data_IF_409916878989
#
_entry.id   IF_409916878989
#
_cell.length_a   1.000
_cell.length_b   1.000
_cell.length_c   1.000
_cell.angle_alpha   90.00
_cell.angle_beta   90.00
_cell.angle_gamma   90.00
#
_symmetry.space_group_name_H-M   'P 1'
#
loop_
_entity.id
_entity.type
_entity.pdbx_description
1 polymer ?
#
# COMPACT_ATOMS: atom_id res chain seq x y z
N UNK A 1 7.71 10.39 5.38
CA UNK A 1 6.48 9.92 6.33
C UNK A 1 5.34 9.24 4.90
N UNK A 2 5.63 9.77 3.68
CA UNK A 2 5.02 8.62 3.11
C UNK A 2 5.43 7.05 2.88
N UNK A 3 4.90 6.01 2.27
CA UNK A 3 5.18 5.01 1.73
C UNK A 3 5.07 4.75 0.55
N UNK A 4 5.86 4.18 -0.05
CA UNK A 4 6.31 3.98 -1.53
C UNK A 4 5.48 2.32 -1.42
N UNK A 5 4.56 2.46 -2.98
CA UNK A 5 4.03 1.48 -2.91
C UNK A 5 4.37 0.81 -4.63
N UNK A 6 4.08 -0.01 -5.25
CA UNK A 6 4.16 -0.52 -6.59
C UNK A 6 2.93 -1.01 -7.19
N UNK A 7 2.80 -0.82 -8.25
CA UNK A 7 1.27 -0.37 -8.88
C UNK A 7 1.26 -1.69 -10.22
N UNK A 8 0.83 -2.85 -9.98
CA UNK A 8 1.22 -3.34 -11.79
C UNK A 8 0.24 -3.78 -12.23
N UNK A 9 -0.48 -3.24 -13.51
CA UNK A 9 -1.76 -3.42 -13.82
C UNK A 9 -1.39 -4.88 -14.77
N UNK A 10 -2.12 -5.80 -14.60
CA UNK A 10 -1.84 -7.18 -16.31
C UNK A 10 -3.32 -7.51 -16.06
N UNK A 11 -3.05 -8.45 -17.21
CA UNK A 11 -4.71 -8.91 -17.65
C UNK A 11 -5.04 -9.95 -16.52
N UNK A 12 -6.01 -10.43 -16.20
CA UNK A 12 -6.63 -11.39 -15.40
C UNK A 12 -7.19 -12.07 -15.80
N UNK A 13 -5.70 -13.05 -15.92
CA UNK A 13 -5.80 -14.23 -16.48
C UNK A 13 -4.62 -15.11 -15.89
N UNK A 14 -5.11 -16.49 -15.98
CA UNK A 14 -3.77 -17.36 -15.42
C UNK A 14 -2.32 -17.33 -15.95
N UNK A 15 -1.33 -17.41 -15.30
CA UNK A 15 -0.45 -17.26 -15.00
C UNK A 15 0.36 -15.92 -14.95
N UNK A 16 -0.15 -14.89 -15.24
CA UNK A 16 0.22 -13.60 -14.66
C UNK A 16 0.44 -12.78 -13.53
N UNK A 17 -0.34 -13.81 -12.79
CA UNK A 17 0.42 -12.96 -11.08
C UNK A 17 1.71 -13.83 -11.00
N UNK A 18 1.70 -15.67 -11.39
CA UNK A 18 2.47 -16.18 -10.97
C UNK A 18 3.81 -15.66 -11.53
N UNK A 19 4.05 -15.05 -13.09
CA UNK A 19 5.10 -14.32 -13.65
C UNK A 19 5.78 -13.35 -13.14
N UNK A 20 4.61 -12.36 -12.47
CA UNK A 20 5.46 -11.39 -12.01
C UNK A 20 5.94 -11.80 -10.42
N UNK A 21 5.20 -13.07 -9.62
CA UNK A 21 5.76 -12.80 -8.20
C UNK A 21 6.96 -13.75 -8.54
N UNK A 22 6.83 -14.43 -9.67
CA UNK A 22 8.59 -15.10 -10.08
C UNK A 22 9.35 -14.35 -10.17
N UNK A 23 9.36 -13.73 -11.38
CA UNK A 23 10.06 -12.34 -11.95
C UNK A 23 10.73 -11.94 -10.45
N UNK A 24 10.30 -11.48 -9.95
CA UNK A 24 10.58 -10.81 -8.18
C UNK A 24 11.46 -11.89 -7.54
N UNK A 25 10.96 -12.67 -6.91
CA UNK A 25 11.41 -14.26 -6.39
C UNK A 25 12.84 -14.35 -7.08
N UNK A 26 12.85 -14.77 -8.51
CA UNK A 26 14.13 -15.31 -8.75
C UNK A 26 15.46 -14.24 -8.44
N UNK A 27 14.84 -12.79 -8.64
CA UNK A 27 15.94 -12.16 -8.25
C UNK A 27 16.22 -11.83 -6.57
N UNK A 28 15.38 -12.56 -5.58
CA UNK A 28 15.54 -12.70 -4.49
C UNK A 28 14.97 -11.40 -3.44
N UNK A 29 13.87 -10.98 -4.16
CA UNK A 29 12.84 -9.83 -3.81
C UNK A 29 11.74 -10.56 -2.98
N UNK A 30 11.16 -9.84 -1.72
CA UNK A 30 10.25 -10.33 -1.03
C UNK A 30 9.24 -9.33 -1.08
N UNK A 31 7.90 -9.89 -0.69
CA UNK A 31 7.14 -9.06 -0.61
C UNK A 31 6.41 -8.32 0.61
N UNK A 32 6.57 -7.48 1.32
CA UNK A 32 5.93 -6.94 2.47
C UNK A 32 4.66 -7.34 2.55
N UNK A 33 3.84 -6.49 1.57
CA UNK A 33 2.82 -6.91 1.53
C UNK A 33 2.36 -6.99 -0.31
N UNK A 34 0.95 -7.70 -0.33
CA UNK A 34 0.63 -7.73 -1.39
C UNK A 34 -1.02 -7.71 -1.24
N UNK A 35 -1.62 -7.05 -2.68
CA UNK A 35 -3.61 -6.71 -2.85
C UNK A 35 -3.66 -6.74 -4.13
N UNK A 36 -4.86 -7.38 -4.35
CA UNK A 36 -5.12 -7.97 -6.21
C UNK A 36 -6.45 -6.69 -5.71
N UNK A 37 -6.56 -5.85 -6.73
CA UNK A 37 -8.15 -5.20 -7.22
C UNK A 37 -8.57 -5.78 -8.66
N UNK A 38 -9.28 -6.46 -8.52
CA UNK A 38 -9.36 -6.85 -10.14
C UNK A 38 -10.87 -6.33 -10.51
N UNK A 39 -10.97 -6.25 -12.00
CA UNK A 39 -12.03 -5.82 -12.67
C UNK A 39 -12.49 -7.10 -13.39
N UNK A 40 -13.11 -7.60 -13.95
CA UNK A 40 -13.22 -8.73 -14.93
C UNK A 40 -12.41 -9.00 -16.19
N UNK A 41 -11.90 -7.96 -16.51
CA UNK A 41 -10.77 -8.22 -17.63
C UNK A 41 -9.53 -7.99 -17.33
N UNK A 42 -9.32 -6.92 -15.96
CA UNK A 42 -7.93 -6.40 -15.75
C UNK A 42 -7.56 -6.65 -14.08
N UNK A 43 -6.50 -6.40 -14.05
CA UNK A 43 -6.45 -6.59 -12.14
C UNK A 43 -4.98 -5.77 -12.22
N UNK A 44 -4.97 -4.73 -11.38
CA UNK A 44 -4.14 -3.91 -10.25
C UNK A 44 -3.35 -5.14 -9.44
N UNK A 45 -2.69 -5.38 -9.52
CA UNK A 45 -1.56 -5.89 -8.13
C UNK A 45 -0.94 -4.29 -7.83
N UNK A 46 -1.28 -4.27 -6.47
CA UNK A 46 -0.71 -3.29 -5.40
C UNK A 46 0.37 -4.36 -4.23
N UNK A 47 1.52 -3.63 -4.35
CA UNK A 47 2.92 -4.44 -2.99
C UNK A 47 3.68 -3.41 -2.84
N UNK A 48 3.89 -3.93 -1.59
CA UNK A 48 4.97 -2.97 -1.03
C UNK A 48 6.30 -4.02 -0.81
N UNK A 49 7.70 -3.72 -1.98
CA UNK A 49 8.30 -4.95 -1.81
C UNK A 49 9.47 -4.74 -0.54
N UNK A 50 10.43 -5.55 0.11
CA UNK A 50 11.64 -5.16 0.74
C UNK A 50 12.48 -4.14 -0.14
N UNK A 51 12.78 -3.94 -0.98
CA UNK A 51 13.43 -3.24 -1.97
C UNK A 51 12.67 -2.78 -3.18
N UNK A 52 11.59 -1.69 -2.68
CA UNK A 52 11.16 -1.49 -3.91
C UNK A 52 11.56 -0.60 -5.21
N UNK A 53 12.69 0.27 -4.92
CA UNK A 53 13.46 1.09 -6.35
C UNK A 53 14.04 -0.43 -7.32
N UNK A 54 14.37 -1.50 -6.90
CA UNK A 54 14.92 -2.55 -7.41
C UNK A 54 13.84 -3.23 -7.87
N UNK A 55 12.86 -3.49 -7.11
CA UNK A 55 11.78 -4.36 -7.75
C UNK A 55 10.85 -3.46 -9.28
N UNK A 56 10.85 -1.97 -8.91
CA UNK A 56 10.46 -1.32 -9.31
C UNK A 56 11.19 -1.57 -11.29
N UNK A 57 12.63 -1.12 -11.04
CA UNK A 57 13.42 -1.97 -12.04
C UNK A 57 13.70 -2.72 -12.92
N UNK A 58 13.55 -4.45 -11.87
CA UNK A 58 13.32 -5.69 -12.37
C UNK A 58 11.86 -5.39 -13.20
N UNK A 59 10.94 -5.31 -13.43
CA UNK A 59 9.34 -5.04 -13.66
C UNK A 59 9.77 -4.20 -14.63
N UNK A 60 9.81 -3.35 -14.92
CA UNK A 60 10.25 -2.06 -16.16
C UNK A 60 10.77 -3.12 -16.77
N UNK A 61 12.56 -3.76 -16.83
CA UNK A 61 13.14 -4.13 -17.62
C UNK A 61 12.21 -5.37 -18.12
N UNK A 62 11.77 -6.08 -17.49
CA UNK A 62 10.66 -7.09 -17.67
C UNK A 62 9.60 -7.03 -18.59
N UNK A 63 9.29 -5.69 -18.74
CA UNK A 63 8.05 -5.45 -19.58
C UNK A 63 6.78 -5.43 -18.89
N UNK A 64 6.75 -4.92 -17.78
CA UNK A 64 5.66 -4.63 -17.03
C UNK A 64 5.51 -3.74 -16.62
N UNK A 65 3.91 -3.34 -16.97
CA UNK A 65 3.06 -2.06 -16.85
C UNK A 65 3.16 -2.01 -15.35
N UNK A 66 4.18 -1.06 -14.67
CA UNK A 66 4.65 -0.43 -13.31
C UNK A 66 4.34 1.34 -12.90
N UNK A 67 3.94 1.31 -11.97
CA UNK A 67 3.82 2.53 -11.35
C UNK A 67 4.26 2.61 -10.07
N UNK A 68 4.64 3.68 -9.45
CA UNK A 68 5.34 4.27 -7.71
C UNK A 68 3.55 4.72 -7.61
N UNK A 69 3.47 4.52 -6.53
CA UNK A 69 2.39 5.63 -5.59
C UNK A 69 2.96 5.79 -4.28
N UNK A 70 2.70 6.89 -4.06
CA UNK A 70 2.96 6.89 -2.90
C UNK A 70 1.57 7.07 -1.91
N UNK A 71 1.87 6.36 -0.60
CA UNK A 71 0.56 6.33 0.39
C UNK A 71 0.94 6.60 1.95
N UNK A 72 -0.18 6.93 2.52
CA UNK A 72 -0.21 7.34 3.96
C UNK A 72 -0.10 6.29 4.64
N UNK A 73 0.74 5.67 5.38
CA UNK A 73 0.26 5.00 6.47
C UNK A 73 0.78 5.37 8.11
N UNK A 74 -0.18 4.34 8.32
CA UNK A 74 -1.20 4.88 9.67
C UNK A 74 -0.64 3.56 10.68
N UNK A 75 -0.60 3.95 11.59
CA UNK A 75 -0.79 2.50 13.33
C UNK A 75 -1.80 2.84 14.05
N UNK A 76 -2.14 2.35 14.28
CA UNK A 76 -3.57 1.88 15.13
C UNK A 76 -3.52 0.91 16.20
N UNK A 77 -4.45 1.44 17.32
CA UNK A 77 -4.62 0.26 18.14
C UNK A 77 -5.53 -0.90 17.48
N UNK A 78 -4.95 -2.19 17.63
CA UNK A 78 -5.79 -3.53 17.06
C UNK A 78 -7.00 -3.95 18.01
N UNK A 79 -8.04 -2.45 17.76
CA UNK A 79 -9.29 -2.83 18.73
C UNK A 79 -10.81 -2.53 18.06
N UNK A 80 -11.82 -2.45 18.19
CA UNK A 80 -12.81 -1.83 17.80
C UNK A 80 -12.74 -0.70 17.71
N UNK A 81 -13.39 0.10 16.38
CA UNK A 81 -13.50 1.55 16.16
C UNK A 81 -12.47 2.40 15.87
N UNK A 82 -11.20 1.70 15.82
CA UNK A 82 -9.76 2.53 16.11
C UNK A 82 -9.64 2.94 14.04
N UNK A 83 -10.02 1.69 13.84
CA UNK A 83 -9.91 2.23 11.97
C UNK A 83 -11.19 3.34 11.82
N UNK A 84 -12.37 3.32 12.50
CA UNK A 84 -13.55 4.19 12.08
C UNK A 84 -12.91 5.24 12.69
N UNK A 85 -12.31 5.39 13.36
CA UNK A 85 -11.79 6.46 14.15
C UNK A 85 -10.95 7.83 13.61
N UNK A 86 -9.61 7.32 12.56
CA UNK A 86 -9.00 7.24 11.61
C UNK A 86 -9.83 7.76 10.41
N UNK A 87 -10.83 7.00 9.77
CA UNK A 87 -11.33 7.36 8.71
C UNK A 87 -12.53 8.75 8.90
N UNK A 88 -12.57 8.61 9.64
CA UNK A 88 -13.80 9.60 10.73
C UNK A 88 -13.25 11.18 10.64
N UNK A 89 -11.88 10.94 11.00
CA UNK A 89 -11.19 11.98 10.93
C UNK A 89 -11.30 12.90 9.67
N UNK A 90 -10.84 11.94 8.53
CA UNK A 90 -10.75 12.43 7.25
C UNK A 90 -12.04 13.13 6.24
N UNK A 91 -13.16 11.92 6.85
CA UNK A 91 -14.30 12.58 6.46
C UNK A 91 -15.09 13.58 7.09
N UNK A 92 -14.40 14.17 8.18
CA UNK A 92 -14.90 15.54 8.78
C UNK A 92 -13.96 16.76 8.07
N UNK A 93 -13.03 16.61 7.18
CA UNK A 93 -12.80 17.16 6.75
C UNK A 93 -12.50 17.38 4.65
N UNK A 94 -13.63 16.33 4.43
CA UNK A 94 -13.76 16.25 3.14
C UNK A 94 -13.27 15.47 2.54
N UNK A 95 -11.84 14.44 3.21
CA UNK A 95 -10.77 14.03 2.09
C UNK A 95 -11.22 12.94 1.67
N UNK A 96 -11.32 12.63 0.64
CA UNK A 96 -11.63 11.14 -0.38
C UNK A 96 -10.59 10.30 0.07
N UNK A 97 -11.22 9.05 0.23
CA UNK A 97 -10.11 8.11 0.33
C UNK A 97 -10.57 7.01 -0.90
N UNK A 98 -9.37 6.55 -1.72
CA UNK A 98 -9.48 6.33 -2.59
C UNK A 98 -9.18 4.76 -2.56
N UNK A 99 -8.78 4.38 -1.71
CA UNK A 99 -8.58 2.81 -1.45
C UNK A 99 -7.40 2.81 -0.15
N UNK A 100 -8.01 1.53 0.77
CA UNK A 100 -6.87 1.38 1.58
C UNK A 100 -6.95 -0.01 1.85
N UNK A 101 -5.65 -0.39 2.59
CA UNK A 101 -5.42 -1.78 3.08
C UNK A 101 -4.61 -1.97 3.91
N UNK A 102 -4.66 -3.00 4.63
CA UNK A 102 -4.08 -3.66 5.90
C UNK A 102 -2.66 -4.37 5.70
N UNK A 103 -1.48 -4.58 6.40
CA UNK A 103 -0.94 -5.43 6.80
C UNK A 103 -0.56 -6.04 8.00
N UNK A 104 -0.28 -7.09 8.25
CA UNK A 104 -0.15 -7.92 9.82
C UNK A 104 1.43 -7.51 9.93
N UNK A 105 1.75 -7.13 10.87
CA UNK A 105 3.23 -7.26 11.40
C UNK A 105 2.99 -8.07 12.69
N UNK A 106 4.18 -8.85 13.26
CA UNK A 106 4.31 -9.16 14.12
C UNK A 106 3.97 -9.16 15.34
N UNK A 107 3.14 -7.54 15.25
CA UNK A 107 2.95 -7.57 16.76
C UNK A 107 1.37 -7.47 17.05
N UNK A 108 1.02 -8.28 17.46
CA UNK A 108 -0.51 -8.30 17.73
C UNK A 108 -1.25 -7.30 18.04
N UNK A 109 -0.99 -5.71 18.59
CA UNK A 109 -1.40 -5.44 19.64
C UNK A 109 -1.96 -3.58 18.40
N UNK A 110 -1.27 -3.47 17.58
CA UNK A 110 -1.82 -2.67 16.75
C UNK A 110 -1.71 -3.21 15.04
N UNK A 111 -2.34 -2.43 13.81
CA UNK A 111 -2.76 -2.72 12.75
C UNK A 111 -2.17 -1.74 12.19
N UNK A 112 -1.34 -2.02 10.88
CA UNK A 112 -0.67 -0.96 10.07
C UNK A 112 -1.84 -1.09 8.91
N UNK A 113 -2.33 0.99 8.67
CA UNK A 113 -3.45 1.00 7.50
C UNK A 113 -2.55 1.65 6.50
N UNK A 114 -2.50 1.02 5.56
CA UNK A 114 -1.80 1.88 4.00
C UNK A 114 -3.53 2.63 3.56
N UNK A 115 -3.28 4.07 3.05
CA UNK A 115 -4.06 5.10 2.87
C UNK A 115 -3.42 5.73 1.55
N UNK A 116 -4.44 5.26 0.57
CA UNK A 116 -4.57 6.52 -0.62
C UNK A 116 -5.22 7.51 -0.75
N UNK A 117 -5.52 8.62 -0.61
CA UNK A 117 -5.77 9.87 -0.54
C UNK A 117 -6.10 10.35 -1.45
N UNK A 118 -7.50 11.39 -1.97
CA UNK A 118 -6.94 12.32 -2.98
C UNK A 118 -6.16 13.69 -2.47
N UNK A 119 -6.05 14.15 -1.29
CA UNK A 119 -5.45 15.34 -0.94
C UNK A 119 -4.07 14.91 0.16
N UNK A 120 -2.91 14.38 -0.16
CA UNK A 120 -2.19 13.68 0.81
C UNK A 120 -1.59 15.01 1.66
N UNK A 121 -1.20 16.09 1.39
CA UNK A 121 -0.69 16.89 2.41
C UNK A 121 -1.61 17.43 3.44
N UNK A 122 -2.95 17.55 3.02
CA UNK A 122 -3.91 18.03 4.32
C UNK A 122 -3.72 16.52 5.08
N UNK A 123 -4.20 15.34 4.71
CA UNK A 123 -4.26 14.36 5.52
C UNK A 123 -2.95 14.11 6.44
N UNK A 124 -1.85 14.16 5.88
CA UNK A 124 -0.41 13.76 7.05
C UNK A 124 -0.67 15.30 8.16
N UNK A 125 -1.06 16.73 7.43
CA UNK A 125 -1.50 17.56 8.59
C UNK A 125 -2.15 17.14 9.37
N UNK A 126 -3.11 16.96 8.97
CA UNK A 126 -4.50 16.49 10.04
C UNK A 126 -4.09 15.60 10.94
N UNK A 127 -3.38 14.36 10.44
CA UNK A 127 -2.80 13.16 11.19
C UNK A 127 -2.12 13.39 12.61
N UNK A 128 -1.39 14.36 11.89
CA UNK A 128 -0.07 15.06 13.23
C UNK A 128 -0.61 15.87 13.77
N UNK A 129 -1.69 16.88 13.52
CA UNK A 129 -2.07 17.50 14.44
C UNK A 129 -3.32 16.81 15.46
N UNK A 130 -3.58 15.49 15.19
CA UNK A 130 -4.82 14.65 15.73
C UNK A 130 -4.17 13.53 16.48
N UNK A 131 -2.76 13.53 16.62
CA UNK A 131 -2.14 12.82 17.14
C UNK A 131 -1.46 11.19 16.54
N UNK A 132 -2.42 11.08 14.90
CA UNK A 132 -2.25 9.77 14.63
C UNK A 132 -0.70 9.47 14.06
N UNK A 133 -0.19 7.46 14.71
CA UNK A 133 1.26 7.75 14.15
C UNK A 133 1.45 7.20 13.00
N UNK A 134 2.06 8.40 12.51
CA UNK A 134 2.62 7.82 11.06
C UNK A 134 3.40 7.17 10.97
N UNK A 135 3.68 6.28 9.51
CA UNK A 135 4.73 5.29 9.81
C UNK A 135 5.37 5.65 8.28
N UNK A 136 6.90 5.45 8.53
CA UNK A 136 7.81 5.53 7.45
C UNK A 136 8.82 4.38 6.63
N UNK A 137 8.95 4.70 5.50
CA UNK A 137 9.33 3.72 4.90
C UNK A 137 10.15 2.38 5.66
N UNK A 138 10.79 3.07 6.43
CA UNK A 138 11.80 2.28 7.72
C UNK A 138 11.35 1.46 8.13
N UNK A 139 9.84 0.93 8.29
CA UNK A 139 9.35 0.25 9.61
C UNK A 139 9.16 -0.87 8.81
N UNK A 140 9.12 -1.24 7.17
CA UNK A 140 8.68 -2.19 6.40
C UNK A 140 10.11 -3.00 6.20
#
# INVERSE_FOLDING_TARGET
>A
MLVKQLSVFMENKPGRLFKLTNTLGEKGLDFVTLSIADTKDYGIVRFIARDNEKAYKILKDAGFAVEQTSLIGVEVADVPNALANVIGLLEEEAINIEYLYSFVLTNYNTAKILLRVEDTEKAIKLFQEKGIKLLSEKIL
#
